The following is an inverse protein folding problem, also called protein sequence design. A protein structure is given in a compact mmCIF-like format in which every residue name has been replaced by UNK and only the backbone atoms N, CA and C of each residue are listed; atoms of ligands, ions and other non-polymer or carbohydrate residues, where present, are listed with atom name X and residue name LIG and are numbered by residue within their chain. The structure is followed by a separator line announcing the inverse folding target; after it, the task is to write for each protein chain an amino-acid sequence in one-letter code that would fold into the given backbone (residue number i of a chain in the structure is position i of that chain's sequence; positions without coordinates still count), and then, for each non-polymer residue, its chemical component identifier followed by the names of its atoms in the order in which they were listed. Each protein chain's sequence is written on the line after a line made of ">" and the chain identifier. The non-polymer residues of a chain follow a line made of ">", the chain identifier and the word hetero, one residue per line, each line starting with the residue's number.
data_IF_992183135009
#
_entry.id   IF_992183135009
#
_cell.length_a   1.000
_cell.length_b   1.000
_cell.length_c   1.000
_cell.angle_alpha   90.00
_cell.angle_beta   90.00
_cell.angle_gamma   90.00
#
_symmetry.space_group_name_H-M   'P 1'
#
loop_
_entity.id
_entity.type
_entity.pdbx_description
1 polymer ?
#
# COMPACT_ATOMS: atom_id res chain seq x y z
N UNK A 1 3.98 53.92 39.21
CA UNK A 1 5.75 53.78 39.54
C UNK A 1 5.93 52.21 39.88
N UNK A 2 6.30 51.83 38.80
CA UNK A 2 7.38 50.75 38.51
C UNK A 2 6.53 49.54 38.33
N UNK A 3 6.58 48.27 37.47
CA UNK A 3 7.12 48.55 36.34
C UNK A 3 7.04 47.20 35.38
N UNK A 4 7.09 47.30 34.25
CA UNK A 4 6.62 46.20 33.20
C UNK A 4 7.44 44.61 33.17
N UNK A 5 7.23 43.69 33.15
CA UNK A 5 8.03 42.33 32.75
C UNK A 5 7.18 42.01 31.48
N UNK A 6 7.15 42.53 30.28
CA UNK A 6 7.16 42.14 29.01
C UNK A 6 8.07 40.43 29.23
N UNK A 7 7.63 39.58 29.12
CA UNK A 7 8.23 37.94 28.56
C UNK A 7 8.36 38.30 27.20
N UNK A 8 9.37 38.76 26.22
CA UNK A 8 9.61 38.49 25.02
C UNK A 8 9.21 36.79 24.13
N UNK A 9 8.26 36.82 24.16
CA UNK A 9 8.06 35.43 23.14
C UNK A 9 8.90 35.54 21.77
N UNK A 10 9.83 34.81 21.75
CA UNK A 10 10.51 34.42 20.39
C UNK A 10 9.27 34.02 19.29
N UNK A 11 9.09 34.49 18.33
CA UNK A 11 8.32 34.03 17.38
C UNK A 11 9.11 32.90 16.63
N UNK A 12 8.48 31.44 16.82
CA UNK A 12 8.73 30.22 15.34
C UNK A 12 9.47 29.15 16.09
N UNK A 13 9.60 28.83 17.29
CA UNK A 13 9.65 27.54 17.11
C UNK A 13 8.80 26.18 17.22
N UNK A 14 8.80 25.98 15.42
CA UNK A 14 7.90 24.62 15.34
C UNK A 14 8.28 23.79 15.90
N UNK A 15 7.57 23.54 16.85
CA UNK A 15 7.33 21.92 17.49
C UNK A 15 6.87 21.39 16.56
N UNK A 16 7.14 19.75 15.75
CA UNK A 16 6.47 18.55 16.29
C UNK A 16 5.36 18.36 16.98
N UNK A 17 4.08 18.39 16.89
CA UNK A 17 3.19 18.42 17.86
C UNK A 17 2.65 16.88 17.43
N UNK A 18 3.34 15.87 17.93
CA UNK A 18 3.17 14.19 17.87
C UNK A 18 3.88 13.16 18.54
N UNK A 19 5.07 13.67 17.95
CA UNK A 19 6.01 12.73 18.42
C UNK A 19 6.04 11.78 19.82
N UNK A 20 6.22 12.40 21.20
CA UNK A 20 6.26 12.39 22.15
C UNK A 20 5.41 11.83 22.70
N UNK A 21 3.89 11.82 21.90
CA UNK A 21 2.65 11.65 22.68
C UNK A 21 1.82 10.52 21.45
N UNK A 22 2.69 9.84 21.17
CA UNK A 22 1.94 9.10 19.64
C UNK A 22 2.63 7.35 19.75
N UNK A 23 2.78 7.35 20.64
CA UNK A 23 3.86 5.98 20.83
C UNK A 23 2.67 5.49 21.34
N UNK A 24 1.62 4.69 20.33
CA UNK A 24 1.06 3.07 20.76
C UNK A 24 2.08 1.91 21.04
N UNK A 25 1.07 1.56 21.95
CA UNK A 25 1.64 0.21 22.91
C UNK A 25 1.67 -0.84 21.77
N UNK A 26 2.75 -1.34 21.25
CA UNK A 26 2.80 -3.00 20.28
C UNK A 26 2.78 -3.96 21.33
N UNK A 27 1.20 -4.83 21.17
CA UNK A 27 0.70 -5.41 22.77
C UNK A 27 1.77 -7.51 22.10
N UNK A 28 2.40 -6.87 20.41
CA UNK A 28 2.64 -8.31 20.15
C UNK A 28 1.91 -9.40 20.11
N UNK A 29 0.29 -9.40 19.50
CA UNK A 29 -0.47 -9.88 19.57
C UNK A 29 -0.53 -10.82 18.50
N UNK A 30 -0.13 -10.65 17.46
CA UNK A 30 -0.29 -12.24 16.19
C UNK A 30 -0.36 -13.31 16.52
N UNK A 31 -1.31 -13.67 15.50
CA UNK A 31 -2.01 -14.88 16.03
C UNK A 31 -0.84 -16.46 15.54
N UNK A 32 -0.07 -15.98 14.58
CA UNK A 32 0.77 -16.47 13.61
C UNK A 32 1.85 -15.46 13.47
N UNK A 33 2.80 -16.49 13.05
CA UNK A 33 4.06 -15.60 12.70
C UNK A 33 4.03 -15.13 11.87
N UNK A 34 3.97 -13.74 11.45
CA UNK A 34 4.19 -13.25 9.79
C UNK A 34 5.43 -12.23 10.01
N UNK A 35 6.37 -12.58 8.11
CA UNK A 35 7.23 -12.15 8.34
C UNK A 35 7.16 -10.77 7.50
N UNK A 36 6.80 -10.59 5.77
CA UNK A 36 6.82 -9.24 5.17
C UNK A 36 5.52 -9.77 3.99
N UNK A 37 5.44 -8.51 3.63
CA UNK A 37 4.85 -8.41 1.64
C UNK A 37 5.51 -9.51 0.85
N UNK A 38 4.91 -10.09 0.81
CA UNK A 38 5.09 -11.01 -0.38
C UNK A 38 4.96 -10.33 -1.81
N UNK A 39 4.11 -10.44 -2.17
CA UNK A 39 3.09 -10.01 -3.70
C UNK A 39 1.92 -9.29 -3.94
N UNK A 40 1.43 -8.82 -4.66
CA UNK A 40 0.31 -7.91 -4.64
C UNK A 40 -0.13 -8.65 -6.34
N UNK A 41 -1.36 -9.58 -6.33
CA UNK A 41 -1.95 -9.81 -7.50
C UNK A 41 -2.88 -8.63 -8.29
N UNK A 42 -2.65 -8.33 -9.18
CA UNK A 42 -3.63 -7.54 -10.02
C UNK A 42 -4.70 -8.51 -10.98
N UNK A 43 -5.93 -8.60 -10.79
CA UNK A 43 -6.81 -9.04 -11.86
C UNK A 43 -7.13 -8.41 -12.96
N UNK A 44 -7.28 -8.29 -14.13
CA UNK A 44 -7.06 -7.19 -15.63
C UNK A 44 -8.09 -8.22 -16.38
N UNK A 45 -7.95 -7.23 -17.08
CA UNK A 45 -8.55 -7.86 -18.85
C UNK A 45 -7.55 -8.83 -19.85
N UNK A 46 -6.58 -7.68 -19.41
CA UNK A 46 -5.05 -7.44 -20.53
C UNK A 46 -4.12 -7.89 -19.63
N UNK A 47 -3.72 -9.02 -18.65
CA UNK A 47 -2.05 -9.22 -18.33
C UNK A 47 -1.69 -8.79 -18.88
N UNK A 48 -1.33 -8.89 -20.26
CA UNK A 48 0.13 -8.77 -20.89
C UNK A 48 0.24 -7.21 -21.43
N UNK A 49 -1.12 -6.46 -22.12
CA UNK A 49 -0.92 -5.25 -21.77
C UNK A 49 -0.93 -4.29 -20.41
N UNK A 50 -0.87 -5.13 -19.08
CA UNK A 50 -0.93 -4.15 -18.12
C UNK A 50 0.09 -4.33 -17.58
N UNK A 51 0.96 -4.75 -17.78
CA UNK A 51 2.08 -5.85 -17.11
C UNK A 51 3.46 -5.32 -18.41
N UNK A 52 3.24 -4.66 -19.10
CA UNK A 52 3.91 -4.40 -20.54
C UNK A 52 5.34 -3.38 -19.92
N UNK A 53 4.52 -2.08 -19.17
CA UNK A 53 5.48 -0.54 -18.92
C UNK A 53 6.68 -1.24 -18.07
N UNK A 54 6.70 -2.65 -17.60
CA UNK A 54 8.17 -3.88 -17.01
C UNK A 54 8.51 -4.46 -17.83
N UNK A 55 8.15 -4.72 -18.75
CA UNK A 55 8.86 -5.82 -19.78
C UNK A 55 9.33 -5.99 -21.22
N UNK A 56 9.91 -6.68 -21.78
CA UNK A 56 10.80 -6.28 -22.73
C UNK A 56 9.95 -6.65 -23.95
N UNK A 57 9.80 -5.59 -24.74
CA UNK A 57 8.63 -5.77 -25.94
C UNK A 57 8.73 -6.85 -26.69
N UNK A 58 10.48 -7.62 -26.98
CA UNK A 58 10.14 -8.26 -27.61
C UNK A 58 9.78 -9.86 -27.27
N UNK A 59 10.03 -10.20 -26.26
CA UNK A 59 9.09 -11.38 -25.49
C UNK A 59 8.02 -11.86 -25.96
N UNK A 60 8.08 -12.92 -27.00
CA UNK A 60 6.77 -13.56 -27.35
C UNK A 60 6.98 -14.72 -26.27
N UNK A 61 5.94 -14.37 -25.01
CA UNK A 61 5.07 -15.21 -24.35
C UNK A 61 4.04 -16.55 -24.86
N UNK A 62 4.42 -17.69 -24.46
CA UNK A 62 3.53 -18.67 -24.44
C UNK A 62 3.01 -19.76 -23.28
N UNK A 63 4.17 -18.84 -22.28
CA UNK A 63 3.58 -19.53 -20.93
C UNK A 63 2.33 -18.80 -20.39
N UNK A 64 1.81 -19.78 -19.47
CA UNK A 64 0.42 -19.41 -18.76
C UNK A 64 0.39 -19.98 -17.31
N UNK A 65 1.35 -19.51 -16.74
CA UNK A 65 0.70 -20.20 -15.40
C UNK A 65 0.14 -19.05 -14.69
N UNK A 66 -0.74 -19.68 -13.91
CA UNK A 66 -2.05 -19.16 -12.91
C UNK A 66 -1.68 -19.55 -11.51
N UNK A 67 -1.71 -18.46 -10.54
CA UNK A 67 -2.03 -19.55 -9.40
C UNK A 67 -3.14 -20.34 -8.85
N UNK A 68 -3.21 -21.40 -8.30
CA UNK A 68 -3.98 -22.42 -8.18
C UNK A 68 -5.49 -21.94 -7.95
N UNK A 69 -5.18 -20.85 -7.49
CA UNK A 69 -6.64 -20.52 -6.63
C UNK A 69 -7.41 -19.72 -7.90
N UNK A 70 -7.12 -19.52 -8.68
CA UNK A 70 -7.72 -18.64 -10.26
C UNK A 70 -9.12 -19.33 -10.70
N UNK A 71 -10.00 -18.70 -10.93
CA UNK A 71 -11.17 -19.01 -11.86
C UNK A 71 -11.55 -18.01 -12.79
N UNK A 72 -11.67 -18.41 -13.87
CA UNK A 72 -12.10 -17.27 -15.05
C UNK A 72 -13.24 -16.75 -15.25
N UNK A 73 -14.28 -17.20 -14.06
CA UNK A 73 -15.42 -16.43 -14.21
C UNK A 73 -15.87 -15.41 -13.04
N UNK A 74 -14.87 -15.56 -12.04
CA UNK A 74 -14.70 -14.62 -10.80
C UNK A 74 -13.63 -14.15 -11.03
N UNK A 75 -12.58 -14.04 -12.02
CA UNK A 75 -11.78 -12.64 -12.92
C UNK A 75 -12.40 -12.38 -14.00
N UNK A 76 -12.83 -12.43 -14.53
CA UNK A 76 -14.15 -11.79 -15.56
C UNK A 76 -15.06 -11.13 -14.56
N UNK A 77 -15.70 -11.70 -13.52
CA UNK A 77 -16.85 -10.54 -13.45
C UNK A 77 -16.17 -9.64 -12.37
N UNK A 78 -15.24 -9.97 -11.42
CA UNK A 78 -14.04 -8.86 -10.75
C UNK A 78 -13.72 -8.02 -11.54
N UNK A 79 -13.23 -7.96 -12.98
CA UNK A 79 -12.53 -6.97 -13.93
C UNK A 79 -13.84 -5.80 -14.44
N UNK A 80 -14.80 -6.77 -14.72
CA UNK A 80 -16.13 -6.12 -15.16
C UNK A 80 -16.55 -5.28 -14.20
N UNK A 81 -16.34 -5.69 -12.49
CA UNK A 81 -16.83 -4.65 -11.69
C UNK A 81 -16.16 -3.83 -11.18
N UNK A 82 -14.55 -3.68 -11.28
CA UNK A 82 -13.76 -3.04 -10.63
C UNK A 82 -12.93 -1.99 -11.76
N UNK A 83 -12.87 -3.10 -12.93
CA UNK A 83 -11.49 -2.50 -13.82
C UNK A 83 -10.12 -3.58 -13.37
N UNK A 84 -8.95 -2.66 -13.47
CA UNK A 84 -8.25 -2.64 -13.25
C UNK A 84 -7.95 -2.39 -11.68
N UNK A 85 -7.46 -3.73 -11.21
CA UNK A 85 -7.87 -3.23 -9.52
C UNK A 85 -6.90 -4.67 -8.84
N UNK A 86 -6.75 -4.31 -7.26
CA UNK A 86 -5.74 -5.59 -6.58
C UNK A 86 -6.56 -6.40 -6.12
N UNK A 87 -6.79 -7.83 -6.61
CA UNK A 87 -7.34 -8.81 -5.90
C UNK A 87 -6.44 -9.65 -5.04
N UNK A 88 -5.40 -9.37 -4.56
CA UNK A 88 -5.00 -10.20 -3.78
C UNK A 88 -4.16 -9.67 -2.72
N UNK A 89 -3.51 -9.41 -2.12
CA UNK A 89 -2.26 -8.86 -0.64
C UNK A 89 -1.71 -9.85 -0.24
N UNK A 90 -0.97 -10.47 -0.67
CA UNK A 90 -0.10 -11.84 -0.32
C UNK A 90 0.79 -11.47 1.16
N UNK A 91 0.87 -12.26 2.19
CA UNK A 91 2.21 -12.04 3.13
C UNK A 91 2.84 -13.28 3.46
N UNK A 92 3.85 -13.25 2.99
CA UNK A 92 4.70 -14.31 3.76
C UNK A 92 4.19 -14.56 5.03
N UNK A 93 4.14 -16.08 5.70
CA UNK A 93 4.15 -16.71 6.83
C UNK A 93 4.81 -17.84 6.78
N UNK A 94 5.35 -17.70 8.10
CA UNK A 94 5.90 -19.22 8.35
C UNK A 94 5.51 -20.76 8.31
N UNK A 95 4.22 -20.81 8.23
CA UNK A 95 3.14 -21.35 8.21
C UNK A 95 1.92 -21.54 7.20
N UNK A 96 1.25 -21.50 6.32
CA UNK A 96 0.22 -21.10 5.67
C UNK A 96 -1.07 -21.97 5.66
N UNK A 97 -0.81 -23.34 6.11
CA UNK A 97 -1.82 -24.05 6.77
C UNK A 97 -2.32 -23.80 8.32
N UNK A 98 -1.12 -23.39 9.21
CA UNK A 98 -1.62 -23.16 10.40
C UNK A 98 -2.25 -21.48 10.54
N UNK A 99 -1.78 -20.57 9.72
CA UNK A 99 -2.11 -19.46 9.75
C UNK A 99 -3.28 -19.26 9.31
N UNK A 100 -3.85 -20.16 7.83
CA UNK A 100 -5.13 -20.27 7.43
C UNK A 100 -6.31 -20.84 8.43
N UNK A 101 -5.74 -22.09 9.08
CA UNK A 101 -6.85 -22.72 10.27
C UNK A 101 -6.88 -21.82 11.59
N UNK A 102 -5.85 -20.95 11.87
CA UNK A 102 -5.44 -19.73 12.99
C UNK A 102 -6.73 -19.11 12.60
N UNK A 103 -6.76 -18.55 11.31
CA UNK A 103 -7.73 -17.26 10.81
C UNK A 103 -8.73 -17.73 10.85
N UNK A 104 -9.30 -18.98 10.19
CA UNK A 104 -10.63 -19.13 10.55
C UNK A 104 -11.49 -19.60 11.68
N UNK A 105 -10.58 -20.24 12.39
CA UNK A 105 -11.16 -20.50 14.06
C UNK A 105 -10.78 -19.03 14.50
N UNK A 106 -10.40 -17.51 14.44
CA UNK A 106 -10.58 -16.75 15.04
C UNK A 106 -11.85 -15.59 14.25
N UNK A 107 -12.63 -16.54 13.23
CA UNK A 107 -13.98 -15.57 12.19
C UNK A 107 -13.51 -14.99 11.09
N UNK A 108 -12.16 -15.12 10.49
CA UNK A 108 -12.14 -14.93 8.76
C UNK A 108 -12.89 -16.08 7.80
N UNK A 109 -13.39 -15.38 6.93
CA UNK A 109 -14.13 -16.22 5.91
C UNK A 109 -13.17 -16.74 5.15
N UNK A 110 -13.13 -17.57 4.65
CA UNK A 110 -12.17 -18.56 4.06
C UNK A 110 -12.75 -18.54 2.49
N UNK A 111 -11.41 -17.93 1.67
CA UNK A 111 -11.87 -17.68 0.18
C UNK A 111 -11.36 -18.65 -0.47
N UNK A 112 -10.10 -19.11 -0.37
CA UNK A 112 -9.27 -20.83 -0.69
C UNK A 112 -8.82 -21.53 0.12
N UNK A 113 -9.15 -23.04 0.40
CA UNK A 113 -8.14 -23.91 1.19
C UNK A 113 -6.64 -24.00 1.13
N UNK A 114 -5.78 -24.15 2.13
CA UNK A 114 -4.73 -24.23 1.65
C UNK A 114 -4.53 -25.57 0.95
N UNK A 115 -3.17 -25.04 -0.49
CA UNK A 115 -3.31 -25.97 -1.36
C UNK A 115 -1.83 -26.40 -1.20
N UNK A 116 -1.41 -27.55 -1.38
CA UNK A 116 -0.05 -28.08 -1.32
C UNK A 116 0.36 -28.38 -2.69
N UNK A 117 0.99 -27.05 -2.94
CA UNK A 117 2.09 -27.04 -4.48
C UNK A 117 3.11 -28.45 -4.72
N UNK A 118 3.87 -28.51 -5.59
CA UNK A 118 4.43 -29.93 -5.96
C UNK A 118 5.32 -30.38 -4.72
N UNK A 119 5.67 -28.82 -4.05
CA UNK A 119 7.48 -29.21 -3.66
C UNK A 119 6.76 -29.17 -1.85
N UNK A 120 5.66 -29.24 -1.47
CA UNK A 120 5.23 -29.18 0.08
C UNK A 120 4.87 -28.14 0.63
N UNK A 121 4.95 -27.17 -0.47
CA UNK A 121 4.40 -25.88 -0.23
C UNK A 121 2.81 -25.44 0.15
N UNK A 122 1.89 -24.58 0.90
CA UNK A 122 0.69 -24.90 1.05
C UNK A 122 0.51 -23.71 0.62
N UNK A 123 0.49 -22.73 -0.42
CA UNK A 123 1.05 -21.93 -0.54
C UNK A 123 2.16 -21.28 0.63
N UNK A 124 3.62 -21.46 -0.05
CA UNK A 124 4.51 -20.02 -0.15
C UNK A 124 5.90 -20.39 -0.70
N UNK A 125 6.72 -19.24 -1.19
CA UNK A 125 8.14 -19.33 -1.62
C UNK A 125 8.78 -20.60 -0.74
N UNK A 126 9.37 -21.08 -2.15
CA UNK A 126 10.70 -22.19 -1.83
C UNK A 126 12.36 -20.85 -1.86
N UNK A 127 12.68 -21.43 -0.75
CA UNK A 127 14.25 -20.31 -0.75
C UNK A 127 14.70 -20.29 -1.97
N UNK A 128 14.85 -21.44 -2.94
CA UNK A 128 15.37 -22.13 -4.31
C UNK A 128 14.37 -21.37 -5.56
N UNK A 129 13.14 -21.12 -5.30
CA UNK A 129 11.69 -20.58 -6.45
C UNK A 129 11.90 -19.57 -6.27
N UNK A 130 12.15 -18.40 -7.70
CA UNK A 130 12.31 -17.19 -7.33
C UNK A 130 10.63 -16.38 -7.26
N UNK A 131 9.65 -17.21 -7.33
CA UNK A 131 8.20 -17.00 -6.92
C UNK A 131 7.56 -18.20 -7.15
N UNK A 132 6.61 -18.46 -7.33
CA UNK A 132 5.54 -20.02 -7.12
C UNK A 132 6.49 -21.02 -8.62
N UNK A 133 5.95 -22.38 -8.02
CA UNK A 133 5.84 -23.97 -8.67
C UNK A 133 5.25 -23.75 -10.03
N UNK A 134 6.06 -23.79 -11.05
CA UNK A 134 5.28 -23.71 -12.64
C UNK A 134 5.57 -22.00 -12.91
N UNK A 135 5.36 -21.37 -12.73
CA UNK A 135 6.18 -20.24 -13.13
C UNK A 135 7.81 -19.89 -13.27
N UNK A 136 8.06 -19.82 -14.59
CA UNK A 136 8.91 -19.68 -14.92
C UNK A 136 10.22 -18.00 -14.88
N UNK A 137 11.04 -18.13 -14.80
CA UNK A 137 11.96 -16.74 -14.92
C UNK A 137 12.39 -16.52 -15.92
N UNK A 138 11.48 -15.15 -16.57
CA UNK A 138 11.52 -14.67 -17.90
C UNK A 138 12.74 -13.47 -17.75
N UNK A 139 13.60 -13.44 -18.47
CA UNK A 139 14.64 -12.50 -18.61
C UNK A 139 14.27 -11.05 -19.60
N UNK A 140 14.03 -10.16 -18.45
CA UNK A 140 13.47 -8.74 -18.83
C UNK A 140 14.62 -8.02 -18.94
N UNK A 141 14.56 -6.89 -19.65
CA UNK A 141 14.89 -5.88 -19.69
C UNK A 141 16.08 -5.24 -18.03
N UNK A 142 16.68 -5.03 -17.71
CA UNK A 142 17.12 -4.53 -16.31
C UNK A 142 16.66 -3.39 -15.74
N UNK A 143 15.22 -2.56 -15.83
CA UNK A 143 14.60 -1.67 -15.54
C UNK A 143 14.89 -1.60 -14.07
N UNK A 144 15.46 -0.87 -13.80
CA UNK A 144 15.35 -0.57 -11.97
C UNK A 144 15.30 1.17 -11.86
N UNK A 145 14.31 1.96 -11.49
CA UNK A 145 14.28 3.09 -10.60
C UNK A 145 14.42 3.18 -9.47
N UNK A 146 14.79 2.20 -8.40
CA UNK A 146 15.12 2.85 -7.12
C UNK A 146 14.03 1.98 -6.34
N UNK A 147 13.04 1.05 -6.72
CA UNK A 147 11.90 0.72 -5.98
C UNK A 147 12.56 -0.51 -5.31
N UNK A 148 11.87 -0.65 -4.29
CA UNK A 148 12.65 -1.86 -3.44
C UNK A 148 11.41 -2.90 -2.38
N UNK A 149 10.43 -2.34 -2.28
CA UNK A 149 9.69 -3.17 -1.37
C UNK A 149 8.42 -2.10 -1.43
N UNK A 150 7.14 -3.14 -0.91
CA UNK A 150 5.80 -2.44 -0.46
C UNK A 150 6.37 -2.17 0.75
N UNK A 151 5.64 -0.48 1.00
CA UNK A 151 5.48 -0.28 2.12
C UNK A 151 4.20 -0.60 3.33
N UNK A 152 3.11 -0.09 2.35
CA UNK A 152 1.93 -0.86 3.76
C UNK A 152 0.89 -1.17 2.00
N UNK A 153 -0.10 -1.54 1.98
CA UNK A 153 -1.61 -1.62 1.63
C UNK A 153 -2.57 -1.31 2.28
N UNK A 154 -3.04 -0.39 1.29
CA UNK A 154 -4.12 0.88 2.35
C UNK A 154 -5.34 0.58 1.41
N UNK A 155 -6.52 -0.35 2.27
CA UNK A 155 -8.10 -0.84 1.87
C UNK A 155 -8.92 0.47 2.28
N UNK A 156 -10.23 1.22 1.42
CA UNK A 156 -11.24 1.69 1.80
C UNK A 156 -12.38 0.97 1.96
N UNK A 157 -13.05 1.24 3.13
CA UNK A 157 -14.58 0.26 3.31
C UNK A 157 -15.30 1.66 3.86
N UNK A 158 -16.63 1.10 3.43
CA UNK A 158 -17.73 2.12 3.75
C UNK A 158 -17.91 2.65 5.35
N UNK A 159 -17.23 1.41 6.38
CA UNK A 159 -17.28 1.93 7.78
C UNK A 159 -16.13 0.84 8.43
N UNK A 160 -15.28 1.69 9.33
CA UNK A 160 -14.39 0.84 10.15
C UNK A 160 -14.84 0.09 11.51
N UNK A 161 -15.67 0.45 11.71
CA UNK A 161 -16.50 -0.35 13.01
C UNK A 161 -16.53 -1.66 12.70
N UNK A 162 -17.55 -2.20 11.80
CA UNK A 162 -17.80 -3.95 11.31
C UNK A 162 -16.04 -4.13 10.41
N UNK A 163 -15.48 -3.52 9.75
CA UNK A 163 -14.38 -4.00 9.04
C UNK A 163 -13.56 -4.14 10.15
N UNK A 164 -13.44 -3.43 11.37
CA UNK A 164 -11.94 -4.00 12.09
C UNK A 164 -12.75 -4.13 13.54
N UNK A 165 -13.73 -4.15 13.99
CA UNK A 165 -14.16 -3.82 15.29
C UNK A 165 -13.62 -2.68 16.02
N UNK A 166 -13.43 -1.70 15.56
CA UNK A 166 -12.93 -0.98 16.04
C UNK A 166 -13.35 0.54 16.04
N UNK A 167 -13.85 1.96 16.92
CA UNK A 167 -14.87 2.84 16.35
C UNK A 167 -13.39 3.80 16.64
N UNK A 168 -13.69 4.68 15.42
CA UNK A 168 -12.86 5.96 15.50
C UNK A 168 -13.26 6.93 14.61
N UNK A 169 -13.76 8.23 15.69
CA UNK A 169 -14.23 9.08 14.80
C UNK A 169 -13.51 10.62 15.34
N UNK A 170 -13.52 11.38 13.88
CA UNK A 170 -12.85 12.28 13.78
C UNK A 170 -13.67 13.52 12.88
N UNK A 171 -14.01 14.33 13.45
CA UNK A 171 -15.18 15.58 12.46
C UNK A 171 -14.62 16.52 11.50
N UNK A 172 -13.01 16.53 11.39
CA UNK A 172 -12.39 17.64 10.60
C UNK A 172 -12.19 17.32 9.30
N UNK A 173 -11.39 15.68 9.16
CA UNK A 173 -10.96 15.21 7.64
C UNK A 173 -11.66 14.22 7.32
N UNK A 174 -11.58 14.80 5.68
CA UNK A 174 -12.55 13.41 4.98
C UNK A 174 -12.43 12.33 5.24
N UNK A 175 -11.76 12.04 6.41
CA UNK A 175 -11.78 10.57 6.07
C UNK A 175 -11.57 9.65 7.59
N UNK A 176 -11.57 8.87 8.36
CA UNK A 176 -11.26 8.34 9.39
C UNK A 176 -10.52 7.04 8.80
N UNK A 177 -9.40 7.05 9.60
CA UNK A 177 -8.36 5.66 9.22
C UNK A 177 -7.65 5.04 10.14
N UNK A 178 -7.57 3.56 10.30
CA UNK A 178 -7.12 2.97 10.96
C UNK A 178 -5.89 2.25 10.64
N UNK A 179 -4.32 2.06 10.99
CA UNK A 179 -3.44 1.52 10.32
C UNK A 179 -3.15 -0.02 11.56
N UNK A 180 -3.50 -1.34 10.82
CA UNK A 180 -2.89 -2.39 11.58
C UNK A 180 -1.51 -2.76 11.28
N UNK A 181 -0.70 -3.49 11.70
CA UNK A 181 0.08 -3.79 11.94
C UNK A 181 0.80 -5.06 12.78
N UNK A 182 1.64 -6.03 11.82
CA UNK A 182 1.75 -7.20 12.31
C UNK A 182 2.88 -7.19 13.78
N UNK A 183 3.61 -7.87 14.54
CA UNK A 183 4.35 -7.74 15.43
C UNK A 183 5.58 -7.14 14.91
N UNK A 184 6.38 -6.96 13.96
CA UNK A 184 7.10 -6.13 13.50
C UNK A 184 7.32 -5.24 13.28
N UNK A 185 5.96 -4.83 12.72
CA UNK A 185 5.57 -3.54 11.94
C UNK A 185 5.95 -3.27 10.74
N UNK A 186 5.91 -4.81 9.91
CA UNK A 186 6.91 -4.76 8.72
C UNK A 186 5.67 -5.00 7.48
N UNK A 187 5.03 -5.16 8.43
CA UNK A 187 3.34 -5.48 7.29
C UNK A 187 2.32 -4.74 7.93
N UNK A 188 1.98 -3.26 6.96
CA UNK A 188 1.37 -2.39 7.91
C UNK A 188 -0.34 -2.34 6.77
N UNK A 189 -1.21 -2.62 7.06
CA UNK A 189 -2.64 -2.64 6.32
C UNK A 189 -3.72 -1.39 6.82
N UNK A 190 -3.29 -0.07 6.24
CA UNK A 190 -4.34 0.85 6.80
C UNK A 190 -5.57 0.40 6.14
N UNK A 191 -6.62 1.06 6.68
CA UNK A 191 -7.65 1.00 6.23
C UNK A 191 -8.32 2.78 6.59
N UNK A 192 -9.83 2.75 5.28
CA UNK A 192 -10.19 4.29 5.75
C UNK A 192 -11.62 3.76 5.70
N UNK A 193 -12.36 4.80 6.15
CA UNK A 193 -14.14 5.21 5.56
C UNK A 193 -14.05 6.29 5.42
N UNK A 194 -15.16 6.99 4.34
CA UNK A 194 -15.69 8.38 4.25
C UNK A 194 -16.14 9.02 5.72
N UNK A 195 -15.81 10.13 6.09
CA UNK A 195 -16.64 11.26 6.67
C UNK A 195 -17.52 12.21 5.89
N UNK A 196 -18.69 12.42 6.91
CA UNK A 196 -19.98 12.96 5.55
C UNK A 196 -19.69 14.48 6.09
N UNK A 197 -20.85 14.84 5.47
CA UNK A 197 -21.39 16.49 5.53
C UNK A 197 -19.74 17.39 6.08
N UNK A 198 -18.95 17.02 5.21
CA UNK A 198 -17.78 18.16 4.73
C UNK A 198 -18.16 18.86 3.89
N UNK A 199 -17.75 19.89 3.51
CA UNK A 199 -17.22 21.06 2.55
C UNK A 199 -17.39 20.20 1.50
N UNK A 200 -16.36 19.37 0.98
CA UNK A 200 -15.59 18.72 -0.17
C UNK A 200 -16.51 17.13 -0.59
N UNK A 201 -17.13 16.23 -1.13
CA UNK A 201 -17.11 15.08 -0.76
C UNK A 201 -15.63 14.35 -0.61
N UNK A 202 -15.53 13.11 0.53
CA UNK A 202 -14.86 12.27 0.59
C UNK A 202 -14.09 11.76 -0.64
N UNK A 203 -13.19 11.49 -0.55
CA UNK A 203 -12.45 11.15 -1.38
C UNK A 203 -12.49 9.69 -1.67
N UNK A 204 -12.48 9.13 -0.43
CA UNK A 204 -13.05 7.78 0.26
C UNK A 204 -14.76 7.69 -0.46
N UNK A 205 -15.65 8.11 -0.67
CA UNK A 205 -16.94 7.97 -0.68
C UNK A 205 -16.80 7.90 -2.44
N UNK A 206 -15.84 8.66 -3.11
CA UNK A 206 -15.44 8.78 -4.40
C UNK A 206 -14.98 7.69 -4.55
N UNK A 207 -14.17 6.96 -4.59
CA UNK A 207 -13.76 5.96 -4.67
C UNK A 207 -14.35 4.13 -4.24
N UNK A 208 -15.67 4.51 -3.04
CA UNK A 208 -16.36 3.68 -2.77
C UNK A 208 -17.54 3.54 -4.18
N UNK A 209 -17.99 4.23 -4.76
CA UNK A 209 -19.01 4.85 -5.75
C UNK A 209 -17.95 4.28 -6.94
N UNK A 210 -16.92 4.51 -7.51
CA UNK A 210 -16.40 4.53 -8.63
C UNK A 210 -15.73 2.86 -8.86
N UNK A 211 -15.17 2.53 -8.00
CA UNK A 211 -14.94 0.93 -7.67
C UNK A 211 -16.17 -0.01 -7.13
N UNK A 212 -17.35 0.56 -7.03
CA UNK A 212 -18.50 -0.66 -6.98
C UNK A 212 -18.32 -0.86 -5.73
N UNK A 213 -17.95 -0.46 -4.58
CA UNK A 213 -17.43 -0.97 -3.00
C UNK A 213 -16.37 -0.76 -2.98
N UNK A 214 -15.89 -1.75 -1.74
CA UNK A 214 -14.86 -1.74 -0.88
C UNK A 214 -13.73 -2.55 -1.96
N UNK A 215 -12.05 -1.84 -1.49
CA UNK A 215 -11.31 -2.76 -2.33
C UNK A 215 -9.85 -1.80 -2.02
N UNK A 216 -8.53 -1.98 -2.15
CA UNK A 216 -7.33 -1.78 -2.33
C UNK A 216 -7.39 -0.15 -2.93
N UNK A 217 -6.78 1.08 -2.35
CA UNK A 217 -6.41 2.49 -2.75
C UNK A 217 -5.93 2.35 -2.97
N UNK A 218 -4.59 2.52 -2.51
CA UNK A 218 -3.11 3.23 -2.95
C UNK A 218 -2.28 1.86 -2.12
N UNK A 219 -0.86 2.23 -2.78
CA UNK A 219 -0.28 0.83 -2.31
C UNK A 219 1.37 1.49 -2.90
N UNK A 220 2.04 2.19 -1.26
CA UNK A 220 3.39 2.75 -1.41
C UNK A 220 4.31 2.12 -1.52
N UNK A 221 5.36 2.36 -2.27
CA UNK A 221 6.36 1.76 -2.63
C UNK A 221 7.65 2.38 -1.94
N UNK A 222 8.25 1.65 -1.55
CA UNK A 222 9.80 1.98 -0.87
C UNK A 222 10.97 2.36 -1.79
N UNK A 223 11.31 3.20 -1.90
CA UNK A 223 12.40 3.94 -2.87
C UNK A 223 13.63 4.28 -2.39
N UNK A 224 14.86 3.53 -2.96
CA UNK A 224 16.22 3.63 -1.44
C UNK A 224 16.64 5.29 -2.12
N UNK A 225 16.09 5.62 -3.03
CA UNK A 225 16.25 7.08 -3.83
C UNK A 225 15.46 7.36 -4.65
N UNK A 226 14.43 8.44 -3.64
CA UNK A 226 13.02 8.94 -4.41
C UNK A 226 13.10 9.54 -5.02
N UNK A 227 14.49 10.51 -5.31
CA UNK A 227 15.01 11.74 -6.02
C UNK A 227 15.28 10.95 -8.01
N UNK A 228 15.59 10.38 -7.75
CA UNK A 228 16.11 9.31 -9.27
C UNK A 228 15.06 8.19 -9.66
N UNK A 229 14.14 8.03 -8.67
CA UNK A 229 13.04 7.50 -8.92
C UNK A 229 12.11 8.19 -9.39
N UNK A 230 11.64 9.35 -9.13
CA UNK A 230 10.50 9.94 -9.62
C UNK A 230 11.31 10.67 -10.59
N UNK A 231 12.56 11.19 -11.21
CA UNK A 231 13.14 11.80 -12.42
C UNK A 231 12.99 10.84 -13.40
N UNK A 232 13.29 9.22 -13.18
CA UNK A 232 13.16 8.20 -13.80
C UNK A 232 11.70 8.20 -14.53
N UNK A 233 10.91 7.73 -13.40
CA UNK A 233 9.29 7.63 -13.75
C UNK A 233 8.51 9.02 -14.68
N UNK A 234 8.50 10.30 -14.56
CA UNK A 234 8.60 11.29 -14.75
C UNK A 234 9.03 11.63 -16.13
N UNK A 235 9.85 11.03 -16.54
CA UNK A 235 10.81 10.72 -18.12
C UNK A 235 9.67 10.50 -18.76
N UNK A 236 9.31 8.84 -18.59
CA UNK A 236 7.95 8.05 -18.75
C UNK A 236 7.10 8.25 -18.71
N UNK A 237 6.32 9.65 -18.20
CA UNK A 237 4.78 9.96 -18.19
C UNK A 237 4.21 10.50 -19.39
N UNK A 238 4.98 10.79 -20.10
CA UNK A 238 4.67 11.38 -21.95
C UNK A 238 4.56 10.13 -23.22
N UNK A 239 4.79 9.16 -22.68
CA UNK A 239 4.64 8.10 -23.76
C UNK A 239 4.18 6.88 -23.07
N UNK A 240 4.44 6.45 -22.36
CA UNK A 240 3.66 4.74 -21.50
C UNK A 240 4.05 4.95 -19.88
N UNK A 241 3.70 5.81 -18.99
CA UNK A 241 4.33 5.57 -17.81
C UNK A 241 3.25 6.48 -16.96
N UNK A 242 3.23 6.47 -15.69
CA UNK A 242 2.52 6.99 -14.60
C UNK A 242 2.21 8.63 -14.66
N UNK A 243 1.39 9.07 -14.52
CA UNK A 243 1.22 10.83 -14.47
C UNK A 243 1.19 10.52 -12.34
N UNK A 244 1.55 12.40 -12.79
CA UNK A 244 1.79 12.37 -11.18
C UNK A 244 0.78 13.74 -10.70
N UNK A 245 -0.07 13.75 -9.49
CA UNK A 245 -0.75 14.71 -8.90
C UNK A 245 -0.01 16.30 -8.78
N UNK A 246 -0.66 17.36 -9.07
CA UNK A 246 0.09 18.83 -9.25
C UNK A 246 1.03 19.26 -8.60
N UNK A 247 1.82 19.68 -8.97
CA UNK A 247 2.79 20.28 -7.73
C UNK A 247 2.19 21.26 -6.77
N UNK A 248 2.43 20.82 -5.30
CA UNK A 248 1.82 22.00 -4.60
C UNK A 248 2.14 23.21 -4.95
N UNK A 249 1.90 24.47 -4.73
CA UNK A 249 2.55 26.01 -4.89
C UNK A 249 3.93 26.09 -3.97
N UNK A 250 4.43 27.43 -5.02
CA UNK A 250 5.70 27.48 -4.33
C UNK A 250 5.83 27.75 -2.96
N UNK A 251 4.97 28.27 -2.41
CA UNK A 251 4.97 28.34 -0.82
C UNK A 251 4.79 27.36 0.20
N UNK A 252 4.59 25.98 -0.54
CA UNK A 252 4.38 25.06 0.18
C UNK A 252 6.05 24.30 0.75
N UNK A 253 7.03 24.96 -0.24
CA UNK A 253 8.93 24.78 -0.58
C UNK A 253 9.25 25.61 0.35
N UNK A 254 8.57 26.81 0.47
CA UNK A 254 9.53 28.09 1.22
C UNK A 254 9.48 27.66 2.40
N UNK A 255 8.38 27.21 2.68
CA UNK A 255 8.15 26.77 4.17
C UNK A 255 7.87 25.69 4.56
N UNK A 256 8.92 24.63 3.86
CA UNK A 256 9.60 23.12 4.12
C UNK A 256 11.05 23.53 4.64
N UNK A 257 11.59 24.51 4.50
CA UNK A 257 12.79 24.70 5.15
C UNK A 257 12.77 24.93 6.73
N UNK A 258 11.87 25.88 7.13
CA UNK A 258 10.99 25.80 8.28
C UNK A 258 10.80 24.50 9.14
N UNK A 259 10.42 23.77 8.43
CA UNK A 259 10.00 21.78 9.08
C UNK A 259 11.10 21.58 8.94
N UNK A 260 11.99 20.98 8.13
CA UNK A 260 12.99 19.81 7.67
C UNK A 260 14.22 20.34 6.88
N UNK A 261 14.79 21.54 7.07
CA UNK A 261 15.89 21.94 6.68
C UNK A 261 17.10 21.86 7.39
N UNK A 262 16.72 20.52 8.49
CA UNK A 262 17.74 20.08 9.71
C UNK A 262 18.06 18.59 8.83
N UNK A 263 16.88 18.46 8.15
CA UNK A 263 17.08 17.13 7.60
C UNK A 263 17.46 16.75 5.84
N UNK A 264 16.82 17.77 5.69
CA UNK A 264 17.19 18.53 3.69
C UNK A 264 18.18 19.21 3.57
N UNK A 265 18.73 19.21 2.41
CA UNK A 265 19.65 20.05 1.80
C UNK A 265 18.79 21.22 1.00
N UNK A 266 19.45 22.18 0.79
CA UNK A 266 18.59 23.10 -0.15
C UNK A 266 18.57 22.84 -1.16
N UNK A 267 19.38 22.22 -2.19
CA UNK A 267 19.46 21.47 -3.37
C UNK A 267 18.19 20.48 -3.46
N UNK A 268 17.99 19.65 -2.03
CA UNK A 268 16.67 18.35 -2.02
C UNK A 268 15.39 19.14 -2.01
N UNK A 269 15.58 20.51 -1.10
CA UNK A 269 14.13 20.96 -1.29
C UNK A 269 13.69 22.04 -2.30
N UNK A 270 14.72 22.09 -3.78
CA UNK A 270 14.39 22.85 -4.80
C UNK A 270 13.23 21.79 -5.79
#
# INVERSE_FOLDING_TARGET
>A
MGKENETSETPGEFKLVGFSNFVRTNSRSDLFKVNRFHHVEFWCSDATNTARPSMDVNLSHTATASIPTFNHETCRNFSAKHGLAVRAIAIEVDDAELAFTTSVAHGAKPSASPILLDNGAVITESPDNWFLPKFEAVSSFPLDYGIRRLDHAVGNVPELAPALNYDVGTSESGLNAVVLANNEETVLLPMNEPVFGTKRKSQIQTYLEHNEGAGVQHLPLVSEDIFRTLREMRKCSAVEGFEFMPSPPPTYYENLKSRAGDVLSDEQIK
#
